data_IF_542074885487
#
_entry.id   IF_542074885487
#
_cell.length_a   1.000
_cell.length_b   1.000
_cell.length_c   1.000
_cell.angle_alpha   90.00
_cell.angle_beta   90.00
_cell.angle_gamma   90.00
#
_symmetry.space_group_name_H-M   'P 1'
#
loop_
_entity.id
_entity.type
_entity.pdbx_description
1 polymer ?
#
# COMPACT_ATOMS: atom_id res chain seq x y z
N UNK A 1 9.10 9.24 8.06
CA UNK A 1 9.11 8.73 6.50
C UNK A 1 9.38 7.53 5.93
N UNK A 2 8.65 6.82 5.46
CA UNK A 2 8.73 5.09 5.42
C UNK A 2 9.60 5.23 3.78
N UNK A 3 10.26 3.88 3.92
CA UNK A 3 11.00 3.79 2.86
C UNK A 3 10.58 3.78 1.34
N UNK A 4 9.12 3.51 1.41
CA UNK A 4 8.29 3.30 0.36
C UNK A 4 7.92 4.36 -0.24
N UNK A 5 8.31 5.73 0.35
CA UNK A 5 8.03 6.98 -0.38
C UNK A 5 9.54 7.29 -1.28
N UNK A 6 10.95 7.74 -0.52
CA UNK A 6 11.49 8.21 -0.92
C UNK A 6 12.60 7.46 -2.07
N UNK A 7 12.13 6.05 -2.13
CA UNK A 7 13.16 5.30 -2.68
C UNK A 7 12.56 5.30 -4.00
N UNK A 8 11.57 5.22 -4.75
CA UNK A 8 10.24 5.41 -6.28
C UNK A 8 10.74 6.95 -6.27
N UNK A 9 10.43 7.69 -5.81
CA UNK A 9 11.06 9.46 -5.96
C UNK A 9 12.20 9.54 -6.15
N UNK A 10 13.45 8.99 -5.24
CA UNK A 10 15.01 8.92 -5.74
C UNK A 10 15.19 8.01 -6.99
N UNK A 11 14.72 7.30 -7.26
CA UNK A 11 15.15 6.23 -8.82
C UNK A 11 14.55 6.70 -9.85
N UNK A 12 13.07 7.03 -10.24
CA UNK A 12 12.41 8.27 -10.57
C UNK A 12 13.12 9.06 -11.61
N UNK A 13 12.94 10.47 -10.40
CA UNK A 13 14.07 11.60 -10.57
C UNK A 13 15.15 11.44 -11.05
N UNK A 14 16.10 9.65 -10.61
CA UNK A 14 17.46 10.24 -11.11
C UNK A 14 17.52 9.67 -12.70
N UNK A 15 16.34 8.78 -13.06
CA UNK A 15 16.40 8.33 -14.10
C UNK A 15 15.96 9.56 -15.28
N UNK A 16 15.22 10.41 -14.76
CA UNK A 16 14.84 11.43 -16.09
C UNK A 16 15.82 12.39 -16.04
N UNK A 17 16.32 12.84 -14.85
CA UNK A 17 17.37 13.71 -14.77
C UNK A 17 18.29 13.36 -15.67
N UNK A 18 19.20 12.45 -15.50
CA UNK A 18 20.12 11.24 -16.37
C UNK A 18 19.96 11.34 -17.80
N UNK A 19 18.28 11.01 -18.05
CA UNK A 19 18.12 11.17 -19.82
C UNK A 19 17.85 12.63 -20.28
N UNK A 20 17.69 13.27 -19.43
CA UNK A 20 17.73 15.45 -20.07
C UNK A 20 19.64 15.39 -20.17
N UNK A 21 20.23 14.76 -19.31
CA UNK A 21 21.48 15.68 -18.94
C UNK A 21 22.59 14.91 -20.28
N UNK A 22 21.95 13.22 -20.73
CA UNK A 22 22.56 12.60 -21.80
C UNK A 22 22.17 13.45 -23.18
N UNK A 23 20.62 13.25 -23.18
CA UNK A 23 19.99 13.98 -24.06
C UNK A 23 20.48 14.98 -24.76
N UNK A 24 21.39 15.99 -23.85
CA UNK A 24 21.63 17.08 -23.74
C UNK A 24 23.11 17.58 -24.61
N UNK A 25 23.69 16.08 -24.17
CA UNK A 25 25.15 15.51 -24.21
C UNK A 25 25.36 15.11 -25.28
N UNK A 26 24.12 13.81 -26.25
CA UNK A 26 24.23 13.10 -27.44
C UNK A 26 23.57 13.69 -28.61
N UNK A 27 23.05 15.10 -28.29
CA UNK A 27 23.06 15.79 -29.51
C UNK A 27 23.80 15.99 -30.70
N UNK A 28 23.46 15.89 -31.70
CA UNK A 28 23.79 15.34 -32.72
C UNK A 28 24.37 16.84 -32.94
N UNK A 29 25.55 17.35 -34.22
CA UNK A 29 25.53 18.57 -34.18
C UNK A 29 24.96 18.91 -35.58
N UNK A 30 24.37 19.52 -35.77
CA UNK A 30 22.83 19.58 -36.35
C UNK A 30 23.07 21.67 -36.43
N UNK A 31 22.84 22.21 -37.41
CA UNK A 31 22.76 23.64 -37.67
C UNK A 31 21.05 24.54 -36.70
N UNK A 32 20.16 23.40 -36.20
CA UNK A 32 19.27 23.25 -35.67
C UNK A 32 19.00 22.71 -33.76
N UNK A 33 20.40 21.85 -33.35
CA UNK A 33 20.51 21.46 -31.97
C UNK A 33 20.34 21.75 -31.07
N UNK A 34 19.58 23.34 -31.00
CA UNK A 34 19.39 23.85 -29.41
C UNK A 34 18.02 23.26 -29.78
N UNK A 35 17.01 23.26 -30.93
CA UNK A 35 15.71 22.62 -30.91
C UNK A 35 15.86 21.08 -30.28
N UNK A 36 16.84 20.64 -30.74
CA UNK A 36 16.70 18.75 -30.48
C UNK A 36 17.22 18.98 -29.27
N UNK A 37 18.00 19.76 -28.33
CA UNK A 37 17.83 20.18 -26.95
C UNK A 37 16.83 20.32 -26.09
N UNK A 38 16.14 21.25 -26.56
CA UNK A 38 15.01 21.10 -25.53
C UNK A 38 14.06 20.86 -25.76
N UNK A 39 13.77 20.07 -27.14
CA UNK A 39 12.43 19.00 -27.21
C UNK A 39 12.78 17.76 -26.45
N UNK A 40 13.92 17.70 -26.38
CA UNK A 40 14.49 16.00 -25.17
C UNK A 40 14.26 16.28 -23.89
N UNK A 41 14.85 17.64 -23.60
CA UNK A 41 14.58 17.73 -22.04
C UNK A 41 13.07 18.20 -21.66
N UNK A 42 12.23 19.10 -22.57
CA UNK A 42 10.89 19.13 -22.59
C UNK A 42 10.32 17.89 -22.10
N UNK A 43 10.72 16.92 -23.24
CA UNK A 43 9.58 15.12 -23.14
C UNK A 43 10.32 15.13 -21.36
N UNK A 44 11.37 15.17 -21.42
CA UNK A 44 11.72 14.23 -19.48
C UNK A 44 11.22 15.18 -18.66
N UNK A 45 10.66 15.80 -18.57
CA UNK A 45 10.17 16.87 -17.88
C UNK A 45 8.12 16.32 -17.78
N UNK A 46 8.06 16.56 -19.22
CA UNK A 46 6.61 16.13 -19.14
C UNK A 46 6.50 14.65 -18.85
N UNK A 47 6.91 13.81 -18.97
CA UNK A 47 7.09 12.45 -18.49
C UNK A 47 7.32 12.15 -17.13
N UNK A 48 7.93 12.89 -16.60
CA UNK A 48 8.42 12.91 -15.20
C UNK A 48 7.10 13.68 -14.39
N UNK A 49 6.73 14.86 -14.72
CA UNK A 49 5.29 15.15 -14.21
C UNK A 49 4.53 14.38 -14.23
N UNK A 50 3.94 13.67 -15.47
CA UNK A 50 2.64 12.79 -15.62
C UNK A 50 2.82 11.70 -14.29
N UNK A 51 3.95 10.90 -14.24
CA UNK A 51 4.57 9.98 -13.39
C UNK A 51 4.47 10.09 -11.66
N UNK A 52 4.75 11.67 -11.23
CA UNK A 52 5.12 12.22 -10.48
C UNK A 52 3.42 12.27 -9.97
N UNK A 53 2.50 12.89 -10.50
CA UNK A 53 0.78 13.19 -10.16
C UNK A 53 0.04 12.35 -10.15
N UNK A 54 0.21 11.21 -10.49
CA UNK A 54 -0.28 9.72 -10.76
C UNK A 54 0.64 9.17 -9.04
N UNK A 55 1.43 9.04 -8.81
CA UNK A 55 2.13 8.91 -7.89
C UNK A 55 1.52 9.10 -6.42
N UNK A 56 1.59 10.47 -6.62
CA UNK A 56 1.05 11.67 -5.30
C UNK A 56 -0.60 11.57 -5.28
N UNK A 57 -1.56 10.93 -6.64
CA UNK A 57 -2.77 10.91 -6.34
C UNK A 57 -2.85 9.33 -5.56
N UNK A 58 -1.89 8.30 -5.56
CA UNK A 58 -1.83 7.10 -4.85
C UNK A 58 -1.93 7.19 -3.57
N UNK A 59 -0.71 7.98 -3.20
CA UNK A 59 -0.18 8.44 -1.92
C UNK A 59 -1.11 8.71 -0.88
N UNK A 60 -2.33 10.38 -1.74
CA UNK A 60 -2.96 10.85 -0.97
C UNK A 60 -3.93 11.08 -2.05
N UNK A 61 -4.82 10.33 -1.67
CA UNK A 61 -6.56 10.04 -2.54
C UNK A 61 -7.02 11.22 -2.44
N UNK A 62 -6.70 12.07 -3.48
CA UNK A 62 -7.67 13.48 -3.91
C UNK A 62 -9.74 13.06 -4.10
N UNK A 63 -9.75 11.76 -4.05
CA UNK A 63 -11.29 11.44 -3.65
C UNK A 63 -11.15 10.23 -2.52
N UNK A 64 -11.96 10.96 -1.73
CA UNK A 64 -12.64 9.79 -0.53
C UNK A 64 -13.43 9.03 -1.00
N UNK A 65 -13.17 7.66 0.17
CA UNK A 65 -13.98 6.54 -0.32
C UNK A 65 -15.79 7.35 -0.30
N UNK A 66 -16.60 6.49 -0.97
CA UNK A 66 -17.90 6.69 -1.13
C UNK A 66 -18.56 6.50 -0.01
N UNK A 67 -18.65 6.94 1.22
CA UNK A 67 -19.45 6.66 2.58
C UNK A 67 -20.67 6.68 3.09
N UNK A 68 -21.59 6.59 3.70
CA UNK A 68 -22.49 6.33 3.99
C UNK A 68 -22.45 7.84 5.33
N UNK A 69 -23.52 8.57 4.82
CA UNK A 69 -23.27 9.86 5.82
C UNK A 69 -23.13 10.21 7.07
N UNK A 70 -23.80 8.38 7.88
CA UNK A 70 -23.19 8.44 9.15
C UNK A 70 -21.95 8.40 9.27
N UNK A 71 -21.59 7.35 8.94
CA UNK A 71 -19.76 7.49 8.63
C UNK A 71 -18.81 8.69 8.79
N UNK A 72 -19.60 9.03 8.14
CA UNK A 72 -19.12 10.39 7.76
C UNK A 72 -18.54 11.53 8.76
N UNK A 73 -19.67 11.81 9.23
CA UNK A 73 -20.10 12.64 10.26
C UNK A 73 -19.19 11.83 11.67
N UNK A 74 -18.73 11.04 11.51
CA UNK A 74 -18.20 10.06 12.82
C UNK A 74 -16.70 10.07 12.27
N UNK A 75 -16.22 10.21 10.85
CA UNK A 75 -14.96 10.26 10.70
C UNK A 75 -14.65 12.05 10.84
N UNK A 76 -15.47 12.78 10.47
CA UNK A 76 -15.35 14.14 10.76
C UNK A 76 -15.43 14.80 11.92
N UNK A 77 -15.72 14.06 12.94
CA UNK A 77 -15.47 14.02 14.43
C UNK A 77 -14.21 14.05 15.08
N UNK A 78 -13.78 12.38 14.44
CA UNK A 78 -12.54 11.76 14.95
C UNK A 78 -11.32 12.67 14.29
N UNK A 79 -11.45 13.00 12.95
CA UNK A 79 -10.32 14.13 12.13
C UNK A 79 -10.26 15.39 12.63
N UNK A 80 -11.43 16.23 13.11
CA UNK A 80 -11.82 17.70 13.85
C UNK A 80 -10.58 17.48 14.92
N UNK A 81 -10.79 16.32 16.12
CA UNK A 81 -9.96 17.00 17.05
C UNK A 81 -8.77 16.33 16.80
N UNK A 82 -8.36 15.56 15.44
CA UNK A 82 -6.62 14.86 15.40
C UNK A 82 -6.62 16.38 14.88
N UNK A 83 -6.79 16.95 13.98
CA UNK A 83 -6.79 18.24 13.41
C UNK A 83 -6.03 19.36 14.08
N UNK A 84 -7.04 19.62 15.34
CA UNK A 84 -6.77 20.78 16.69
C UNK A 84 -5.42 20.02 17.20
N UNK A 85 -4.96 19.06 17.25
CA UNK A 85 -3.87 18.43 17.83
C UNK A 85 -3.05 18.72 17.03
N UNK A 86 -2.68 18.51 15.59
CA UNK A 86 -1.73 18.67 14.86
C UNK A 86 -1.39 20.21 13.96
N UNK A 87 -2.50 21.57 14.42
CA UNK A 87 -2.29 22.55 14.32
C UNK A 87 -1.22 23.16 15.05
N UNK A 88 -0.50 22.36 16.29
CA UNK A 88 0.25 22.98 17.12
C UNK A 88 1.63 23.17 16.33
N UNK A 89 1.98 22.07 15.60
CA UNK A 89 3.22 21.36 15.19
C UNK A 89 3.33 22.67 13.00
N UNK A 90 1.69 22.58 12.64
CA UNK A 90 1.72 23.29 11.71
C UNK A 90 2.06 24.79 11.58
N UNK A 91 1.66 25.58 13.04
CA UNK A 91 2.03 26.94 13.18
C UNK A 91 4.04 26.74 13.60
N UNK A 92 4.45 26.12 13.89
CA UNK A 92 5.87 26.00 13.85
C UNK A 92 6.57 26.27 12.01
N UNK A 93 6.22 25.69 11.15
CA UNK A 93 6.28 25.23 10.24
C UNK A 93 5.95 26.68 9.08
N UNK A 94 4.62 27.00 9.62
CA UNK A 94 4.40 27.94 9.19
C UNK A 94 5.12 29.41 9.39
N UNK A 95 5.44 29.52 10.67
CA UNK A 95 6.73 31.01 10.61
C UNK A 95 7.96 30.11 10.29
N UNK A 96 8.32 28.85 10.24
CA UNK A 96 9.79 28.63 9.79
C UNK A 96 9.64 29.20 7.88
N UNK A 97 8.26 29.18 7.49
CA UNK A 97 8.02 29.33 6.23
C UNK A 97 8.22 31.12 5.56
N UNK A 98 7.25 31.39 7.09
CA UNK A 98 7.32 33.01 7.14
C UNK A 98 8.22 33.87 7.00
N UNK A 99 9.30 32.66 7.37
CA UNK A 99 10.74 33.51 7.53
C UNK A 99 11.78 33.39 6.47
N UNK A 100 11.75 32.60 5.59
CA UNK A 100 12.09 32.07 4.36
C UNK A 100 11.62 33.07 3.00
N UNK A 101 10.41 33.77 3.11
CA UNK A 101 9.50 34.38 1.92
C UNK A 101 10.20 35.46 1.78
N UNK A 102 11.33 36.21 1.99
CA UNK A 102 11.50 37.69 2.10
C UNK A 102 12.78 37.35 0.54
N UNK A 103 11.71 36.42 -0.47
CA UNK A 103 12.37 36.68 -1.87
C UNK A 103 11.07 36.73 -2.74
N UNK A 104 11.20 37.77 -3.93
CA UNK A 104 10.24 38.26 -4.73
C UNK A 104 9.34 38.02 -5.93
N UNK A 105 9.31 36.82 -5.64
CA UNK A 105 8.60 35.80 -7.01
C UNK A 105 7.65 35.45 -7.33
N UNK A 106 6.57 34.83 -5.62
CA UNK A 106 5.08 34.47 -6.03
C UNK A 106 3.95 35.23 -5.78
N UNK A 107 4.30 36.78 -5.77
CA UNK A 107 2.99 37.56 -5.26
C UNK A 107 1.72 37.38 -6.75
N UNK A 108 2.53 36.74 -8.01
CA UNK A 108 1.53 37.63 -9.22
C UNK A 108 0.95 36.18 -9.19
N UNK A 109 1.18 34.67 -8.77
CA UNK A 109 0.50 33.73 -9.39
C UNK A 109 -1.10 33.57 -8.41
N UNK A 110 -1.06 33.93 -7.07
CA UNK A 110 -1.57 33.72 -5.69
C UNK A 110 -3.36 34.95 -6.21
N UNK A 111 -2.96 35.71 -6.77
CA UNK A 111 -4.14 36.73 -6.91
C UNK A 111 -5.31 36.55 -7.59
N UNK A 112 -5.06 35.36 -8.79
CA UNK A 112 -6.06 35.28 -9.65
C UNK A 112 -6.47 33.87 -9.29
N UNK A 113 -6.63 33.01 -8.18
CA UNK A 113 -7.48 32.46 -7.58
C UNK A 113 -8.65 32.27 -6.44
N UNK A 114 -8.45 33.55 -6.36
CA UNK A 114 -9.59 34.13 -5.08
C UNK A 114 -10.97 35.04 -5.54
N UNK A 115 -10.95 35.50 -6.24
CA UNK A 115 -11.82 36.51 -6.50
C UNK A 115 -13.46 35.65 -6.94
N UNK A 116 -13.33 34.48 -6.85
CA UNK A 116 -14.41 33.78 -7.97
C UNK A 116 -15.46 32.90 -6.76
N UNK A 117 -15.58 33.04 -5.61
CA UNK A 117 -16.38 31.92 -4.75
C UNK A 117 -16.98 32.51 -3.91
N UNK A 118 -17.95 33.49 -4.18
CA UNK A 118 -19.41 33.56 -3.40
C UNK A 118 -20.44 33.12 -4.04
N UNK A 119 -21.45 32.93 -3.60
CA UNK A 119 -22.96 32.10 -4.14
C UNK A 119 -22.77 30.68 -4.77
N UNK A 120 -23.63 29.69 -3.92
CA UNK A 120 -24.95 29.31 -4.13
C UNK A 120 -25.35 28.26 -5.49
N UNK A 121 -25.44 26.81 -5.40
CA UNK A 121 -26.59 26.23 -5.89
C UNK A 121 -26.68 25.79 -7.44
N UNK A 122 -25.73 25.05 -7.91
CA UNK A 122 -25.62 24.42 -9.41
C UNK A 122 -25.18 22.93 -9.14
N UNK A 123 -26.29 21.87 -9.99
CA UNK A 123 -25.71 20.47 -9.72
C UNK A 123 -25.21 20.23 -10.11
N UNK A 124 -24.18 19.18 -9.45
CA UNK A 124 -22.58 18.27 -9.31
C UNK A 124 -22.69 17.54 -11.00
N UNK A 125 -23.72 17.59 -11.91
CA UNK A 125 -23.47 16.68 -12.92
C UNK A 125 -22.71 17.28 -14.38
N UNK A 126 -22.39 18.57 -14.23
CA UNK A 126 -21.96 19.23 -15.47
C UNK A 126 -20.58 19.17 -15.54
N UNK A 127 -19.72 19.28 -14.53
CA UNK A 127 -18.28 19.65 -14.28
C UNK A 127 -17.44 18.66 -14.37
N UNK A 128 -17.99 17.38 -15.27
CA UNK A 128 -17.33 16.02 -15.89
C UNK A 128 -16.62 16.65 -16.84
N UNK A 129 -16.97 17.62 -17.68
CA UNK A 129 -16.00 17.88 -19.37
C UNK A 129 -14.89 18.64 -19.24
N UNK A 130 -14.76 19.64 -18.03
CA UNK A 130 -13.62 20.67 -18.35
C UNK A 130 -12.49 20.43 -18.34
N UNK A 131 -11.56 19.77 -17.68
CA UNK A 131 -10.63 18.91 -17.44
C UNK A 131 -10.53 17.74 -18.50
N UNK A 132 -11.24 16.82 -19.01
CA UNK A 132 -11.25 16.54 -20.15
C UNK A 132 -10.47 17.24 -21.77
N UNK A 133 -11.61 18.47 -21.41
CA UNK A 133 -11.15 19.35 -22.43
C UNK A 133 -9.51 19.82 -22.40
N UNK A 134 -9.66 20.41 -21.50
CA UNK A 134 -7.78 21.17 -21.09
C UNK A 134 -7.02 19.66 -21.02
N UNK A 135 -7.32 18.50 -21.21
CA UNK A 135 -6.74 17.66 -21.13
C UNK A 135 -6.67 17.06 -22.58
N UNK A 136 -7.44 17.48 -23.43
CA UNK A 136 -7.39 16.77 -24.69
C UNK A 136 -6.84 17.96 -25.48
N UNK A 137 -6.77 18.78 -25.36
CA UNK A 137 -5.84 20.57 -26.01
C UNK A 137 -4.83 20.47 -25.31
N UNK A 138 -4.07 19.86 -24.54
CA UNK A 138 -2.69 19.93 -23.82
C UNK A 138 -2.09 18.46 -24.58
N UNK A 139 -2.95 17.60 -24.88
CA UNK A 139 -2.39 16.15 -25.72
C UNK A 139 -2.57 16.62 -27.05
N UNK A 140 -3.58 17.38 -27.77
CA UNK A 140 -3.32 17.59 -28.64
C UNK A 140 -2.27 18.56 -29.58
N UNK A 141 -1.75 19.35 -28.41
CA UNK A 141 -0.33 19.94 -28.66
C UNK A 141 0.90 19.17 -28.52
N UNK A 142 0.30 18.38 -27.77
CA UNK A 142 1.91 17.07 -28.56
C UNK A 142 1.43 15.76 -29.51
N UNK A 143 0.15 16.06 -30.25
CA UNK A 143 0.10 14.84 -30.85
C UNK A 143 -0.45 16.18 -32.41
N UNK A 144 0.05 16.75 -32.96
CA UNK A 144 0.40 17.31 -33.80
C UNK A 144 1.35 16.26 -34.84
N UNK A 145 0.93 15.11 -35.03
CA UNK A 145 1.69 13.72 -35.46
C UNK A 145 2.09 14.15 -36.81
N UNK A 146 1.59 15.56 -37.43
CA UNK A 146 2.46 15.91 -38.55
C UNK A 146 3.77 16.57 -39.09
N UNK A 147 4.59 16.28 -38.14
CA UNK A 147 6.49 16.88 -38.17
C UNK A 147 7.41 15.75 -37.75
N UNK A 148 6.76 14.64 -37.53
CA UNK A 148 7.69 13.12 -37.32
C UNK A 148 7.69 12.27 -38.81
N UNK A 149 6.47 12.35 -39.77
CA UNK A 149 6.33 11.92 -40.54
C UNK A 149 6.39 12.37 -42.14
N UNK A 150 6.78 14.09 -41.91
CA UNK A 150 6.95 14.82 -42.72
C UNK A 150 8.89 15.05 -43.32
N UNK A 151 9.42 14.39 -42.21
CA UNK A 151 10.71 14.19 -42.20
C UNK A 151 11.50 13.47 -42.37
N UNK A 152 10.79 12.58 -43.16
CA UNK A 152 11.62 11.53 -44.77
C UNK A 152 10.90 12.39 -45.92
N UNK A 153 9.63 12.89 -46.01
CA UNK A 153 9.15 13.36 -47.42
C UNK A 153 10.18 14.27 -48.12
N UNK A 154 10.88 15.24 -47.81
CA UNK A 154 11.76 15.94 -47.88
C UNK A 154 13.35 15.66 -48.23
N UNK A 155 13.32 14.98 -49.75
CA UNK A 155 14.11 15.22 -51.10
C UNK A 155 14.12 14.29 -51.77
N UNK A 156 13.61 14.77 -53.02
CA UNK A 156 13.02 14.06 -53.91
C UNK A 156 13.54 14.53 -55.14
N UNK A 157 14.29 15.59 -55.32
CA UNK A 157 14.87 15.98 -56.54
C UNK A 157 16.38 16.62 -56.55
N UNK A 158 16.99 15.61 -55.80
CA UNK A 158 18.24 15.84 -55.90
C UNK A 158 19.04 14.07 -56.31
N UNK A 159 18.27 13.20 -56.54
CA UNK A 159 18.79 11.37 -56.78
C UNK A 159 19.08 11.43 -58.19
N UNK A 160 20.14 12.60 -58.77
CA UNK A 160 20.36 12.41 -60.46
C UNK A 160 22.02 11.67 -60.29
N UNK A 161 22.86 11.97 -59.35
CA UNK A 161 24.41 11.91 -59.54
C UNK A 161 24.97 11.27 -58.43
N UNK A 162 24.27 10.26 -57.78
CA UNK A 162 25.24 9.57 -56.78
C UNK A 162 25.69 7.97 -56.97
N UNK A 163 26.37 7.18 -56.68
CA UNK A 163 26.90 6.16 -57.81
C UNK A 163 26.36 4.46 -57.30
N UNK A 164 26.47 3.56 -57.72
CA UNK A 164 25.60 2.55 -57.35
C UNK A 164 26.01 1.71 -56.21
N UNK A 165 26.56 2.48 -54.88
CA UNK A 165 26.83 2.06 -53.30
C UNK A 165 25.64 2.26 -52.75
N UNK A 166 25.22 3.64 -52.87
CA UNK A 166 23.90 4.21 -52.23
C UNK A 166 22.59 3.13 -52.33
N UNK A 167 22.39 2.27 -53.29
CA UNK A 167 21.68 1.53 -53.79
C UNK A 167 21.14 0.72 -53.03
N UNK A 168 22.09 -0.01 -52.74
CA UNK A 168 22.20 -1.49 -51.97
C UNK A 168 21.94 -0.79 -49.99
N UNK A 169 22.32 0.34 -50.09
CA UNK A 169 22.15 0.52 -48.43
C UNK A 169 20.43 1.08 -48.38
N UNK A 170 19.83 1.58 -48.81
CA UNK A 170 18.61 2.19 -48.84
C UNK A 170 17.60 0.60 -49.56
N UNK A 171 18.27 -0.16 -50.05
CA UNK A 171 16.74 -1.66 -49.69
C UNK A 171 17.29 -2.36 -48.54
N UNK A 172 19.03 -2.19 -48.33
CA UNK A 172 18.59 -3.28 -47.08
C UNK A 172 18.30 -2.53 -45.64
N UNK A 173 18.29 -1.31 -45.71
CA UNK A 173 17.08 -0.46 -44.87
C UNK A 173 15.47 -1.07 -45.16
N UNK A 174 14.94 -0.92 -46.31
CA UNK A 174 13.56 -0.99 -46.46
C UNK A 174 13.31 -2.34 -46.45
N UNK A 175 14.20 -3.75 -46.49
CA UNK A 175 14.38 -4.71 -46.32
C UNK A 175 14.67 -5.40 -43.94
N UNK A 176 15.19 -4.70 -43.80
CA UNK A 176 15.41 -4.09 -42.08
C UNK A 176 14.05 -4.01 -41.85
N UNK A 177 13.47 -2.99 -42.69
CA UNK A 177 11.85 -2.31 -42.15
C UNK A 177 10.63 -3.20 -42.19
N UNK A 178 11.09 -4.04 -43.54
CA UNK A 178 10.19 -5.19 -43.40
C UNK A 178 10.52 -6.44 -42.50
N UNK A 179 11.35 -7.07 -41.69
CA UNK A 179 11.72 -7.96 -40.98
C UNK A 179 11.38 -7.04 -39.46
N UNK A 180 11.59 -5.99 -39.59
CA UNK A 180 11.22 -5.41 -38.34
C UNK A 180 9.47 -5.44 -37.76
N UNK A 181 8.97 -5.38 -38.77
CA UNK A 181 7.53 -5.56 -38.77
C UNK A 181 7.15 -7.24 -38.26
N UNK A 182 8.35 -8.21 -38.55
CA UNK A 182 8.34 -9.43 -37.45
C UNK A 182 8.68 -9.99 -36.69
N UNK A 183 10.12 -9.19 -36.26
CA UNK A 183 10.82 -9.84 -34.74
C UNK A 183 11.48 -9.10 -33.88
N UNK A 184 10.94 -7.52 -34.02
CA UNK A 184 11.14 -6.97 -32.73
C UNK A 184 9.62 -6.70 -31.21
N UNK A 185 8.99 -6.85 -31.64
CA UNK A 185 7.77 -7.11 -30.67
C UNK A 185 7.93 -7.86 -29.52
N UNK A 186 8.45 -9.13 -29.55
CA UNK A 186 8.50 -9.73 -28.69
C UNK A 186 9.80 -10.24 -27.21
N UNK A 187 10.75 -9.24 -27.71
CA UNK A 187 11.55 -8.69 -26.61
C UNK A 187 11.49 -8.00 -25.66
N UNK A 188 11.17 -6.58 -26.55
CA UNK A 188 11.15 -5.27 -26.01
C UNK A 188 9.69 -5.73 -25.35
N UNK A 189 8.65 -6.48 -25.46
CA UNK A 189 7.46 -6.80 -24.46
C UNK A 189 7.29 -7.80 -23.94
N UNK A 190 8.75 -8.92 -23.90
CA UNK A 190 8.95 -9.89 -22.92
C UNK A 190 9.90 -8.76 -21.76
N UNK A 191 10.47 -8.31 -21.88
CA UNK A 191 11.64 -6.91 -21.16
C UNK A 191 10.93 -5.98 -20.48
N UNK A 192 9.66 -5.48 -20.61
CA UNK A 192 8.73 -4.60 -20.12
C UNK A 192 7.62 -5.44 -19.45
N UNK A 193 7.15 -6.48 -19.51
CA UNK A 193 6.30 -7.79 -19.23
C UNK A 193 7.49 -8.61 -18.20
N UNK A 194 8.39 -8.43 -18.49
CA UNK A 194 9.64 -9.21 -17.35
C UNK A 194 9.84 -8.65 -15.70
N UNK A 195 9.68 -7.03 -16.50
CA UNK A 195 10.35 -6.42 -14.94
C UNK A 195 8.84 -5.91 -14.54
N UNK A 196 7.83 -5.87 -15.46
CA UNK A 196 6.41 -6.24 -14.44
C UNK A 196 6.16 -6.94 -13.57
N UNK A 197 6.30 -8.05 -14.12
CA UNK A 197 6.28 -9.18 -13.51
C UNK A 197 7.35 -9.22 -12.38
N UNK A 198 8.77 -8.79 -12.70
CA UNK A 198 9.68 -9.55 -11.43
C UNK A 198 9.56 -7.76 -10.48
N UNK A 199 8.68 -6.54 -10.27
CA UNK A 199 7.78 -5.92 -9.83
C UNK A 199 7.00 -6.03 -8.79
N UNK A 200 6.35 -7.11 -9.36
CA UNK A 200 4.95 -7.49 -8.87
C UNK A 200 5.38 -8.66 -7.87
N UNK A 201 6.64 -10.06 -8.17
CA UNK A 201 7.05 -10.57 -7.54
C UNK A 201 7.79 -9.92 -6.46
N UNK A 202 8.33 -8.72 -6.67
CA UNK A 202 8.78 -7.99 -5.75
C UNK A 202 8.11 -7.29 -4.21
N UNK A 203 6.55 -7.33 -4.51
CA UNK A 203 5.69 -7.38 -3.68
C UNK A 203 4.80 -7.98 -2.93
N UNK A 204 5.36 -9.51 -2.75
CA UNK A 204 4.72 -10.17 -1.87
C UNK A 204 6.07 -10.63 -0.81
N UNK A 205 6.99 -10.24 0.17
CA UNK A 205 7.50 -10.24 1.69
C UNK A 205 6.16 -10.74 2.67
N UNK A 206 6.05 -11.09 2.58
CA UNK A 206 4.96 -11.49 4.16
C UNK A 206 5.77 -11.06 5.01
N UNK A 207 5.28 -10.15 5.60
CA UNK A 207 5.95 -9.23 6.64
C UNK A 207 4.60 -9.48 7.83
N UNK A 208 5.64 -10.14 8.47
CA UNK A 208 5.27 -10.61 10.05
C UNK A 208 5.15 -8.84 10.81
N UNK A 209 4.35 -8.98 12.05
CA UNK A 209 3.85 -7.94 12.04
C UNK A 209 4.34 -7.90 14.19
N UNK A 210 4.29 -9.05 14.45
CA UNK A 210 4.24 -10.06 15.42
C UNK A 210 5.45 -11.03 15.77
N UNK A 211 6.36 -10.85 16.75
CA UNK A 211 7.37 -12.24 16.57
C UNK A 211 8.22 -12.20 17.79
N UNK A 212 8.28 -12.98 18.17
CA UNK A 212 9.37 -13.50 19.72
C UNK A 212 8.08 -12.96 20.89
N UNK A 213 8.70 -12.97 22.27
CA UNK A 213 7.94 -13.15 23.72
C UNK A 213 8.83 -11.53 24.09
N UNK A 214 8.38 -10.35 24.49
CA UNK A 214 8.94 -9.08 25.07
C UNK A 214 7.92 -9.30 26.59
N UNK A 215 9.00 -8.53 27.23
CA UNK A 215 8.85 -7.48 28.28
C UNK A 215 8.83 -8.66 29.87
N UNK A 216 7.98 -7.66 30.78
CA UNK A 216 8.93 -8.05 32.48
C UNK A 216 8.34 -9.45 33.01
N UNK A 217 7.10 -9.34 32.49
CA UNK A 217 6.34 -10.42 32.81
C UNK A 217 5.73 -11.55 32.22
N UNK A 218 6.81 -11.90 30.75
CA UNK A 218 6.91 -12.58 29.28
C UNK A 218 5.25 -13.27 29.18
N UNK A 219 4.06 -12.90 29.31
CA UNK A 219 3.02 -12.55 28.84
C UNK A 219 2.65 -11.80 27.81
N UNK A 220 3.29 -11.29 26.98
CA UNK A 220 3.28 -10.32 25.91
C UNK A 220 3.96 -10.51 24.75
N UNK A 221 3.64 -10.59 23.56
CA UNK A 221 4.31 -10.61 21.90
C UNK A 221 4.82 -9.52 22.08
N UNK A 222 6.17 -9.52 21.39
CA UNK A 222 7.22 -8.83 20.64
C UNK A 222 5.74 -7.61 19.84
N UNK A 223 6.30 -6.50 19.42
CA UNK A 223 6.00 -5.66 18.21
C UNK A 223 7.48 -5.51 17.85
N UNK A 224 8.13 -5.74 16.95
CA UNK A 224 9.09 -5.25 16.30
C UNK A 224 9.32 -4.41 14.84
N UNK A 225 7.83 -4.72 14.78
CA UNK A 225 7.44 -3.74 13.39
C UNK A 225 7.72 -4.83 12.06
N UNK A 226 7.30 -4.03 10.96
CA UNK A 226 7.70 -5.40 10.16
C UNK A 226 9.50 -6.23 10.19
N UNK A 227 8.73 -7.77 10.09
CA UNK A 227 10.12 -8.62 10.08
C UNK A 227 9.76 -9.88 9.48
N UNK A 228 10.70 -10.03 8.39
CA UNK A 228 11.00 -11.29 7.86
C UNK A 228 10.09 -12.66 8.46
N UNK A 229 9.52 -13.86 7.62
CA UNK A 229 9.05 -14.59 7.96
C UNK A 229 10.71 -15.64 8.61
N UNK A 230 10.38 -16.77 9.44
CA UNK A 230 10.93 -17.74 10.25
C UNK A 230 10.75 -19.02 9.59
N UNK A 231 11.63 -19.86 9.58
CA UNK A 231 10.93 -21.23 9.45
C UNK A 231 10.64 -22.03 10.58
N UNK A 232 8.89 -22.71 10.52
CA UNK A 232 8.35 -23.24 11.68
C UNK A 232 9.47 -24.41 12.04
N UNK A 233 9.07 -24.44 13.38
CA UNK A 233 9.86 -25.67 14.04
C UNK A 233 9.03 -26.84 14.30
N UNK A 234 9.79 -28.19 14.69
CA UNK A 234 9.02 -29.37 14.80
C UNK A 234 8.01 -29.13 16.06
N UNK A 235 8.38 -28.66 17.15
CA UNK A 235 7.44 -28.25 17.84
C UNK A 235 6.43 -27.67 17.36
N UNK A 236 6.45 -25.91 17.16
CA UNK A 236 5.35 -25.56 16.17
C UNK A 236 4.31 -26.42 15.41
N UNK A 237 4.49 -27.12 14.72
CA UNK A 237 3.73 -27.64 13.77
C UNK A 237 3.36 -28.51 14.39
N UNK A 238 3.82 -29.51 15.38
CA UNK A 238 3.35 -30.36 16.75
C UNK A 238 2.05 -29.78 16.97
N UNK A 239 1.78 -28.68 17.72
CA UNK A 239 0.94 -28.04 17.93
C UNK A 239 -0.27 -27.64 17.08
N UNK A 240 0.56 -26.72 16.12
CA UNK A 240 -0.30 -25.72 14.86
C UNK A 240 -0.24 -26.39 14.04
N UNK A 241 -0.95 -28.29 13.86
CA UNK A 241 -0.89 -29.13 12.56
C UNK A 241 -1.50 -28.48 11.19
N UNK A 242 -2.18 -27.11 11.31
CA UNK A 242 -2.16 -26.59 9.73
C UNK A 242 -0.84 -26.23 9.09
N UNK A 243 0.41 -25.81 9.94
CA UNK A 243 1.20 -25.13 9.76
C UNK A 243 2.46 -26.61 9.53
N UNK A 244 3.19 -26.50 8.72
CA UNK A 244 4.39 -27.65 8.50
C UNK A 244 5.46 -27.17 9.00
N UNK A 245 6.19 -28.11 9.08
CA UNK A 245 7.58 -28.14 9.11
C UNK A 245 8.48 -27.42 8.16
N UNK A 246 9.75 -26.54 8.88
CA UNK A 246 10.29 -25.93 7.77
C UNK A 246 9.66 -25.06 6.82
N UNK A 247 8.39 -24.98 6.61
CA UNK A 247 7.34 -23.80 5.66
C UNK A 247 7.69 -22.27 7.12
N UNK A 248 8.08 -21.50 5.73
CA UNK A 248 8.00 -20.02 6.35
C UNK A 248 6.47 -19.61 7.05
N UNK A 249 6.87 -18.73 8.53
CA UNK A 249 5.80 -18.51 9.17
C UNK A 249 5.96 -17.12 9.65
N UNK A 250 5.26 -16.59 10.93
CA UNK A 250 5.66 -15.69 11.97
C UNK A 250 5.83 -15.95 13.14
N UNK A 251 5.45 -17.24 13.57
CA UNK A 251 5.48 -17.57 14.97
C UNK A 251 7.39 -18.33 15.23
N UNK A 252 6.96 -18.08 16.36
CA UNK A 252 8.23 -18.61 17.31
C UNK A 252 8.08 -19.42 18.13
N UNK A 253 8.95 -20.67 18.39
CA UNK A 253 8.80 -21.87 19.21
C UNK A 253 8.58 -21.38 21.04
N UNK A 254 8.86 -20.15 21.41
CA UNK A 254 8.39 -19.41 22.46
C UNK A 254 7.15 -19.09 22.73
N UNK A 255 6.86 -18.20 21.60
CA UNK A 255 5.59 -17.63 21.24
C UNK A 255 4.77 -18.63 21.58
N UNK A 256 4.53 -20.17 20.65
CA UNK A 256 4.00 -21.44 20.97
C UNK A 256 4.05 -21.65 22.08
N UNK A 257 4.60 -21.90 22.72
CA UNK A 257 4.56 -21.77 24.29
C UNK A 257 4.02 -21.30 25.68
N UNK A 258 4.07 -19.92 24.73
CA UNK A 258 2.65 -19.16 25.39
C UNK A 258 1.57 -19.64 25.33
N UNK A 259 1.05 -19.90 24.20
CA UNK A 259 -0.65 -19.91 23.51
C UNK A 259 -0.61 -21.39 24.14
N UNK A 260 0.38 -22.21 23.98
CA UNK A 260 -0.23 -23.27 24.34
C UNK A 260 -0.28 -23.24 26.48
N UNK A 261 0.77 -22.76 26.80
CA UNK A 261 0.17 -22.44 28.51
C UNK A 261 -1.31 -21.65 28.48
N UNK A 262 -1.39 -20.90 27.98
CA UNK A 262 -2.68 -20.12 28.09
C UNK A 262 -3.92 -20.79 27.66
N UNK A 263 -3.69 -21.68 26.53
CA UNK A 263 -4.63 -22.77 25.87
C UNK A 263 -5.35 -23.55 27.41
N UNK A 264 -3.99 -24.42 27.58
CA UNK A 264 -4.23 -25.43 28.76
C UNK A 264 -4.97 -25.08 29.66
N UNK A 265 -5.26 -23.60 30.25
CA UNK A 265 -6.33 -23.55 31.42
C UNK A 265 -7.72 -23.49 30.74
N UNK A 266 -7.90 -22.85 29.67
CA UNK A 266 -8.90 -22.81 28.42
C UNK A 266 -9.40 -24.35 28.31
N UNK A 267 -8.46 -25.39 27.96
CA UNK A 267 -8.87 -26.65 27.90
C UNK A 267 -9.41 -28.03 29.05
N UNK A 268 -8.76 -27.21 30.11
CA UNK A 268 -9.47 -27.57 31.05
C UNK A 268 -11.39 -27.24 31.39
N UNK A 269 -11.41 -26.06 31.38
CA UNK A 269 -13.24 -25.39 31.21
C UNK A 269 -13.71 -25.77 30.18
N UNK A 270 -13.36 -26.02 28.66
CA UNK A 270 -14.54 -26.28 27.40
C UNK A 270 -13.83 -27.72 27.13
N UNK A 271 -12.85 -28.90 27.49
CA UNK A 271 -12.26 -30.04 27.21
C UNK A 271 -11.49 -29.81 26.36
N UNK A 272 -10.34 -30.35 26.40
CA UNK A 272 -9.33 -30.46 25.81
C UNK A 272 -9.34 -31.37 24.28
N UNK A 273 -10.46 -32.10 24.06
CA UNK A 273 -10.71 -32.48 23.09
C UNK A 273 -12.42 -32.34 22.07
N UNK A 274 -12.55 -30.57 22.68
CA UNK A 274 -13.79 -30.35 21.96
C UNK A 274 -13.91 -29.78 21.08
N UNK A 275 -14.67 -29.24 19.80
CA UNK A 275 -14.94 -28.98 19.00
C UNK A 275 -14.25 -27.14 19.10
N UNK A 276 -14.95 -26.61 19.96
CA UNK A 276 -14.63 -25.05 20.62
C UNK A 276 -13.09 -25.14 20.79
N UNK A 277 -12.51 -26.19 21.48
CA UNK A 277 -11.25 -26.16 22.23
C UNK A 277 -9.75 -26.54 20.65
N UNK A 278 -10.55 -26.80 19.92
CA UNK A 278 -9.55 -27.36 18.60
C UNK A 278 -9.72 -25.89 17.78
N UNK A 279 -11.54 -25.13 17.69
CA UNK A 279 -10.94 -23.70 16.95
C UNK A 279 -10.45 -22.90 17.46
N UNK A 280 -10.90 -22.84 18.69
CA UNK A 280 -9.59 -21.80 19.65
C UNK A 280 -8.42 -21.59 19.50
N UNK A 281 -7.78 -22.89 19.15
CA UNK A 281 -6.59 -23.37 19.21
C UNK A 281 -6.07 -23.36 17.64
N UNK A 282 -6.87 -23.57 16.77
CA UNK A 282 -6.70 -22.50 15.52
C UNK A 282 -6.58 -21.45 14.93
N UNK A 283 -7.36 -20.42 15.63
CA UNK A 283 -7.68 -19.16 15.43
C UNK A 283 -6.35 -18.35 16.30
N UNK A 284 -5.82 -19.02 17.56
CA UNK A 284 -4.54 -18.38 17.79
C UNK A 284 -2.94 -18.94 17.25
N UNK A 285 -3.35 -20.22 16.26
CA UNK A 285 -2.18 -21.03 15.52
C UNK A 285 -2.08 -19.50 14.24
N UNK A 286 -3.44 -19.42 13.60
CA UNK A 286 -3.47 -18.73 12.52
C UNK A 286 -3.43 -16.89 12.60
N UNK A 287 -3.58 -16.76 13.98
CA UNK A 287 -3.16 -15.53 14.24
C UNK A 287 -1.76 -15.55 14.80
N UNK A 288 -0.83 -16.33 15.46
CA UNK A 288 0.90 -15.79 15.11
C UNK A 288 1.44 -16.62 14.19
N UNK A 289 0.93 -17.44 13.73
CA UNK A 289 1.81 -18.27 12.75
C UNK A 289 2.15 -18.41 10.98
N UNK A 290 0.49 -17.13 11.00
CA UNK A 290 0.43 -16.75 9.71
C UNK A 290 1.49 -15.89 8.76
N UNK A 291 1.65 -16.36 7.61
CA UNK A 291 2.78 -15.39 6.83
C UNK A 291 2.24 -13.75 6.19
N UNK A 292 0.81 -13.94 6.39
CA UNK A 292 0.18 -12.68 5.49
C UNK A 292 -0.41 -12.08 6.78
N UNK A 293 0.36 -12.11 8.42
CA UNK A 293 -0.11 -11.16 9.09
C UNK A 293 -0.70 -9.81 9.15
N UNK A 294 0.63 -9.25 8.26
CA UNK A 294 0.06 -8.05 8.33
C UNK A 294 -1.29 -6.97 7.49
N UNK A 295 -1.93 -8.04 6.67
CA UNK A 295 -3.01 -7.70 6.52
C UNK A 295 -4.28 -8.01 7.36
N UNK A 296 -3.96 -8.42 8.55
CA UNK A 296 -5.36 -8.82 8.80
C UNK A 296 -5.07 -8.15 10.42
N UNK A 297 -3.43 -8.24 11.08
CA UNK A 297 -3.46 -7.47 12.41
C UNK A 297 -2.94 -5.84 11.96
N UNK A 298 -3.87 -4.94 12.69
CA UNK A 298 -3.19 -3.72 12.62
C UNK A 298 -3.88 -2.71 14.20
N UNK A 299 -3.55 -1.14 13.89
CA UNK A 299 -4.02 -0.72 15.21
C UNK A 299 -3.07 -1.44 16.46
N UNK A 300 -1.89 -1.53 16.44
CA UNK A 300 -0.93 -1.69 16.95
C UNK A 300 -0.13 -0.77 18.27
N UNK A 301 -0.69 -1.09 19.42
CA UNK A 301 -0.15 0.08 20.87
C UNK A 301 0.86 -0.79 21.04
N UNK A 302 2.01 -0.13 20.75
CA UNK A 302 3.44 -1.13 21.79
C UNK A 302 3.36 -0.21 23.24
N UNK A 303 4.11 -1.36 23.90
CA UNK A 303 4.72 -0.12 25.47
C UNK A 303 5.79 0.02 25.07
N UNK A 304 6.42 0.76 26.40
CA UNK A 304 8.37 1.18 26.32
C UNK A 304 8.92 0.18 25.83
N UNK A 305 8.81 -1.25 26.52
CA UNK A 305 9.45 -2.22 26.55
C UNK A 305 9.73 -3.46 24.61
N UNK A 306 8.27 -2.27 23.95
CA UNK A 306 8.23 -3.17 22.60
C UNK A 306 6.99 -4.20 22.94
N UNK A 307 6.33 -4.20 23.71
CA UNK A 307 5.27 -5.67 23.97
C UNK A 307 4.11 -5.11 23.10
N UNK A 308 3.64 -5.95 22.42
CA UNK A 308 1.77 -5.46 22.48
C UNK A 308 1.47 -5.20 23.46
N UNK A 309 0.17 -4.12 23.63
CA UNK A 309 -0.81 -4.18 24.94
C UNK A 309 -2.25 -3.76 24.37
N UNK A 310 -1.70 -3.75 22.87
CA UNK A 310 -3.44 -3.33 22.11
C UNK A 310 -3.28 -3.25 20.46
N UNK A 311 -4.11 -4.32 19.46
CA UNK A 311 -4.08 -4.40 18.95
C UNK A 311 -5.48 -4.55 18.16
N UNK A 312 -5.88 -4.71 16.70
CA UNK A 312 -6.89 -4.92 16.31
C UNK A 312 -6.48 -6.03 15.15
N UNK A 313 -7.70 -7.10 14.86
CA UNK A 313 -7.61 -8.61 14.16
C UNK A 313 -8.38 -8.91 13.61
N UNK A 314 -8.33 -8.82 12.42
CA UNK A 314 -9.86 -9.40 11.24
C UNK A 314 -10.18 -10.78 11.31
N UNK A 315 -11.26 -11.41 12.01
CA UNK A 315 -12.11 -12.32 11.85
C UNK A 315 -12.85 -12.57 10.71
N UNK A 316 -13.03 -13.79 9.62
CA UNK A 316 -14.49 -13.92 9.23
C UNK A 316 -15.70 -13.86 10.39
N UNK A 317 -16.93 -13.09 9.95
CA UNK A 317 -18.31 -13.79 10.81
C UNK A 317 -18.55 -14.98 10.52
N UNK A 318 -18.15 -15.77 9.86
CA UNK A 318 -18.68 -17.52 9.42
C UNK A 318 -18.04 -18.22 10.85
N UNK A 319 -16.42 -17.95 10.78
CA UNK A 319 -15.80 -18.84 11.61
C UNK A 319 -15.89 -18.10 13.15
N UNK A 320 -16.87 -17.07 13.68
CA UNK A 320 -16.93 -16.85 14.33
C UNK A 320 -18.07 -17.50 14.96
N UNK A 321 -18.85 -16.96 14.38
CA UNK A 321 -20.44 -18.21 14.50
C UNK A 321 -20.23 -19.56 14.80
N UNK A 322 -19.34 -20.39 13.78
CA UNK A 322 -18.83 -21.65 14.27
C UNK A 322 -18.18 -21.65 15.52
N UNK A 323 -17.42 -20.92 15.84
CA UNK A 323 -16.47 -20.79 17.10
C UNK A 323 -17.65 -21.28 18.33
N UNK A 324 -18.53 -19.97 18.22
CA UNK A 324 -19.44 -19.99 19.22
C UNK A 324 -20.17 -21.02 19.20
N UNK A 325 -21.15 -21.35 18.49
CA UNK A 325 -21.71 -22.79 18.01
C UNK A 325 -21.32 -23.74 19.12
N UNK A 326 -19.97 -24.34 18.78
CA UNK A 326 -19.04 -24.91 19.21
C UNK A 326 -18.84 -25.03 20.50
N UNK A 327 -18.96 -23.61 21.48
CA UNK A 327 -18.68 -22.96 22.66
C UNK A 327 -20.04 -22.81 23.63
N UNK A 328 -21.09 -22.74 23.09
CA UNK A 328 -21.83 -22.24 23.53
C UNK A 328 -22.70 -22.91 24.67
N UNK A 329 -22.95 -24.21 24.43
CA UNK A 329 -23.44 -25.62 25.38
C UNK A 329 -22.80 -26.25 26.05
N UNK A 330 -21.15 -25.80 26.06
CA UNK A 330 -20.42 -26.44 26.91
C UNK A 330 -20.07 -26.15 28.63
N UNK A 331 -20.37 -26.87 28.97
CA UNK A 331 -20.79 -27.04 30.90
C UNK A 331 -19.36 -27.29 31.64
N UNK A 332 -19.44 -26.61 32.81
CA UNK A 332 -18.56 -27.17 33.62
C UNK A 332 -18.99 -27.22 34.83
N UNK A 333 -19.50 -28.03 35.87
CA UNK A 333 -19.97 -28.14 37.25
C UNK A 333 -20.96 -27.15 37.14
N UNK A 334 -22.21 -27.90 35.77
CA UNK A 334 -23.32 -27.16 35.88
C UNK A 334 -23.38 -25.90 35.38
N UNK A 335 -22.48 -25.33 35.29
CA UNK A 335 -22.51 -23.55 34.67
C UNK A 335 -22.13 -23.53 33.45
N UNK A 336 -22.70 -23.07 32.62
CA UNK A 336 -22.16 -22.57 30.90
C UNK A 336 -21.09 -21.95 31.21
N UNK A 337 -20.27 -22.34 29.98
CA UNK A 337 -18.67 -21.25 30.37
C UNK A 337 -19.03 -20.50 29.60
N UNK A 338 -19.47 -20.15 28.31
CA UNK A 338 -19.32 -19.31 27.65
C UNK A 338 -20.16 -17.98 28.37
N UNK A 339 -20.71 -18.47 29.33
CA UNK A 339 -21.96 -17.19 30.03
C UNK A 339 -20.69 -16.77 31.28
N UNK A 340 -19.47 -17.33 31.87
CA UNK A 340 -18.64 -16.93 32.21
C UNK A 340 -17.64 -16.39 31.93
N UNK A 341 -17.26 -16.46 30.21
CA UNK A 341 -16.23 -15.08 29.33
C UNK A 341 -17.32 -13.97 28.76
N UNK A 342 -18.41 -14.10 28.75
CA UNK A 342 -19.26 -12.81 28.23
C UNK A 342 -19.25 -11.87 29.27
N UNK A 343 -18.49 -10.79 29.09
CA UNK A 343 -18.97 -9.62 30.10
C UNK A 343 -20.24 -8.34 30.17
N UNK A 344 -20.97 -8.83 28.76
CA UNK A 344 -22.13 -8.21 29.16
C UNK A 344 -23.25 -9.56 28.43
N UNK A 345 -24.67 -8.99 28.59
CA UNK A 345 -25.48 -9.91 28.50
C UNK A 345 -26.29 -9.48 27.49
N UNK A 346 -26.98 -9.82 26.51
CA UNK A 346 -26.86 -11.37 26.27
C UNK A 346 -25.31 -12.12 25.82
N UNK A 347 -25.43 -12.99 25.62
CA UNK A 347 -23.98 -13.51 25.32
C UNK A 347 -23.81 -14.28 24.17
N UNK A 348 -23.85 -13.14 22.78
CA UNK A 348 -23.94 -13.96 21.40
C UNK A 348 -22.56 -13.62 20.66
N UNK A 349 -22.28 -14.46 19.59
CA UNK A 349 -21.01 -14.09 19.21
C UNK A 349 -20.03 -13.38 18.72
N UNK A 350 -20.51 -12.30 18.70
CA UNK A 350 -20.19 -11.10 18.59
C UNK A 350 -19.77 -10.38 20.35
N UNK A 351 -20.45 -10.74 21.35
CA UNK A 351 -19.50 -10.45 22.87
C UNK A 351 -19.28 -11.37 23.26
N UNK A 352 -19.13 -12.72 22.63
CA UNK A 352 -17.81 -13.93 22.81
C UNK A 352 -16.64 -13.75 22.67
N UNK A 353 -16.43 -13.20 21.17
CA UNK A 353 -15.39 -13.52 20.99
C UNK A 353 -14.79 -11.67 21.52
N UNK A 354 -15.40 -10.51 21.89
CA UNK A 354 -15.22 -9.64 22.53
C UNK A 354 -14.62 -9.36 23.42
N UNK A 355 -15.47 -10.37 24.56
CA UNK A 355 -15.36 -10.46 25.73
C UNK A 355 -13.96 -11.38 25.30
N UNK A 356 -13.62 -12.36 24.83
CA UNK A 356 -11.98 -13.01 24.84
C UNK A 356 -10.88 -12.18 24.33
N UNK A 357 -11.25 -11.16 24.19
CA UNK A 357 -10.14 -10.17 23.49
C UNK A 357 -9.82 -9.07 24.57
N UNK A 358 -11.04 -8.92 25.58
CA UNK A 358 -10.88 -8.18 26.61
C UNK A 358 -9.96 -7.79 27.67
N UNK A 359 -8.95 -7.18 27.89
CA UNK A 359 -7.87 -6.96 28.49
C UNK A 359 -8.40 -7.14 30.32
N UNK A 360 -7.48 -7.34 30.95
CA UNK A 360 -7.78 -7.58 32.35
C UNK A 360 -8.27 -5.97 32.76
N UNK A 361 -7.49 -4.84 31.90
CA UNK A 361 -7.56 -3.23 32.54
C UNK A 361 -9.11 -2.84 32.55
N UNK A 362 -9.87 -3.84 31.22
CA UNK A 362 -11.35 -3.72 31.00
C UNK A 362 -11.78 -4.45 31.34
N UNK A 363 -11.77 -4.92 32.47
CA UNK A 363 -12.62 -6.10 33.27
C UNK A 363 -12.84 -7.57 32.29
N UNK A 364 -11.84 -7.56 31.47
CA UNK A 364 -11.64 -9.22 30.59
C UNK A 364 -10.87 -9.66 31.03
N UNK A 365 -10.08 -10.68 30.49
CA UNK A 365 -9.06 -11.91 31.03
C UNK A 365 -7.82 -11.85 30.32
N UNK A 366 -8.02 -11.49 29.00
CA UNK A 366 -7.02 -11.60 28.21
C UNK A 366 -5.72 -10.76 28.81
N UNK A 367 -4.40 -11.28 28.37
CA UNK A 367 -3.31 -10.25 28.92
C UNK A 367 -2.87 -8.58 28.21
N UNK A 368 -4.08 -8.90 26.73
CA UNK A 368 -3.37 -7.50 26.05
C UNK A 368 -5.27 -7.67 25.58
N UNK A 369 -5.07 -5.85 25.21
CA UNK A 369 -6.69 -5.49 24.26
C UNK A 369 -6.59 -6.02 22.97
N UNK A 370 -7.52 -6.95 22.32
CA UNK A 370 -7.56 -7.64 21.29
C UNK A 370 -9.03 -7.07 20.71
N UNK A 371 -8.65 -6.17 19.54
CA UNK A 371 -10.03 -6.00 18.87
C UNK A 371 -10.31 -6.73 17.95
N UNK A 372 -11.22 -7.52 18.31
CA UNK A 372 -11.62 -8.06 17.07
C UNK A 372 -12.75 -7.57 15.73
N UNK A 373 -12.06 -7.01 14.74
CA UNK A 373 -12.91 -6.59 13.99
C UNK A 373 -13.71 -8.03 12.86
N UNK A 374 -15.23 -7.98 12.81
CA UNK A 374 -15.92 -8.91 11.87
C UNK A 374 -15.69 -8.40 10.43
N UNK A 375 -15.49 -9.03 9.27
CA UNK A 375 -15.27 -8.82 8.06
C UNK A 375 -16.12 -10.10 6.84
#
# INVERSE_FOLDING_TARGET
>A
MTPGFYVPVGVVTGFWVLVAILGCLCAPKSPNKEIWRISLVLTSVCCYLFWLIFFIAQWHPFYGPVVSTKTLRVMQIDWKVNFLIDSQMVKGLVNLYRLLSHSLVVNNFLNLQLSNTHTSNVNPFSRKYIWLEIFYLLVLVSSDDWMAFEMFGCIEPAFLLAPTFLKSWVCFAYRIGNLYSRAGSMMLKGLVFGTIFLMMIASTKASCVLQGVCGKSTQHVCFPGHVSTVKISDEVASYCSKFSEGKEGCCTTEQIELVKKGLKKVGFYFGKHSKCFKLMKEMFCKFHCRKDQDEVIYDIVPDSDNSAVSMTVELEEDFVEDLFDACKDIKFLSVRVANRVCLRKPCDAKEFIRSLGTSKENGGRSPMQINFKLV
#
